data_IF_932506091096
#
_entry.id   IF_932506091096
#
_cell.length_a   1.000
_cell.length_b   1.000
_cell.length_c   1.000
_cell.angle_alpha   90.00
_cell.angle_beta   90.00
_cell.angle_gamma   90.00
#
_symmetry.space_group_name_H-M   'P 1'
#
loop_
_entity.id
_entity.type
_entity.pdbx_description
1 polymer ?
#
# COMPACT_ATOMS: atom_id res chain seq x y z
N UNK A 1 7.20 -11.18 -11.83
CA UNK A 1 6.90 -10.31 -10.79
C UNK A 1 7.36 -9.63 -9.76
N UNK A 2 8.42 -8.36 -9.34
CA UNK A 2 9.14 -8.03 -8.18
C UNK A 2 7.66 -7.45 -7.36
N UNK A 3 8.34 -8.16 -6.02
CA UNK A 3 6.73 -7.64 -4.96
C UNK A 3 7.34 -6.60 -4.17
N UNK A 4 7.04 -6.15 -3.15
CA UNK A 4 7.63 -5.17 -2.27
C UNK A 4 6.55 -5.32 -1.02
N UNK A 5 7.10 -4.63 -0.18
CA UNK A 5 6.33 -4.11 0.86
C UNK A 5 6.43 -2.91 1.62
N UNK A 6 4.85 -2.52 2.39
CA UNK A 6 5.30 -0.72 2.58
C UNK A 6 4.71 -1.33 4.01
N UNK A 7 5.06 -0.15 4.84
CA UNK A 7 4.95 0.37 6.37
C UNK A 7 4.30 1.27 6.87
N UNK A 8 3.07 1.49 7.25
CA UNK A 8 2.16 3.03 7.87
C UNK A 8 2.35 2.50 9.18
N UNK A 9 2.39 3.98 9.26
CA UNK A 9 2.29 4.47 11.01
C UNK A 9 0.84 5.01 11.47
N UNK A 10 0.14 3.95 11.58
CA UNK A 10 -1.40 4.97 11.95
C UNK A 10 -1.60 6.07 13.01
N UNK A 11 -2.85 6.58 13.22
CA UNK A 11 -2.73 7.48 14.70
C UNK A 11 -1.98 7.92 15.53
N UNK A 12 -1.94 6.26 16.29
CA UNK A 12 -1.85 5.75 17.65
C UNK A 12 -0.41 5.41 17.84
N UNK A 13 0.21 5.63 16.41
CA UNK A 13 1.47 5.35 16.64
C UNK A 13 2.45 4.20 15.94
N UNK A 14 1.09 3.35 16.14
CA UNK A 14 1.23 1.90 15.58
C UNK A 14 1.85 1.86 14.14
N UNK A 15 2.65 0.64 13.75
CA UNK A 15 3.58 0.68 12.31
C UNK A 15 2.82 -0.51 12.23
N UNK A 16 2.44 -0.46 10.99
CA UNK A 16 1.99 -1.84 10.15
C UNK A 16 2.40 -2.08 8.87
N UNK A 17 2.90 -3.28 8.77
CA UNK A 17 3.61 -3.35 7.59
C UNK A 17 2.93 -3.93 6.54
N UNK A 18 2.44 -3.90 5.33
CA UNK A 18 1.64 -4.40 4.35
C UNK A 18 2.28 -5.17 3.07
N UNK A 19 1.72 -6.01 2.35
CA UNK A 19 2.45 -6.70 1.20
C UNK A 19 1.38 -6.10 -0.13
N UNK A 20 2.58 -6.25 -1.05
CA UNK A 20 2.27 -5.96 -2.24
C UNK A 20 2.74 -6.99 -3.75
N UNK A 21 1.89 -7.68 -4.21
CA UNK A 21 2.96 -8.17 -5.28
C UNK A 21 3.47 -7.28 -6.50
N UNK A 22 3.58 -6.24 -6.43
CA UNK A 22 3.31 -5.33 -7.67
C UNK A 22 4.48 -4.13 -6.76
N UNK A 23 5.53 -3.28 -7.69
CA UNK A 23 5.97 -2.33 -7.43
C UNK A 23 5.11 -1.32 -7.29
N UNK A 24 3.96 -1.13 -8.02
CA UNK A 24 2.77 0.33 -8.43
C UNK A 24 2.45 0.76 -7.37
N UNK A 25 2.51 0.13 -5.96
CA UNK A 25 2.45 1.32 -4.78
C UNK A 25 3.27 2.50 -4.74
N UNK A 26 4.24 2.08 -5.54
CA UNK A 26 5.35 3.61 -5.43
C UNK A 26 4.91 4.29 -6.62
N UNK A 27 3.37 4.32 -7.33
CA UNK A 27 2.88 5.21 -7.89
C UNK A 27 1.89 5.81 -7.24
N UNK A 28 1.20 5.73 -6.04
CA UNK A 28 -0.18 5.62 -5.42
C UNK A 28 0.03 6.24 -3.95
N UNK A 29 1.39 5.94 -3.76
CA UNK A 29 2.53 6.16 -1.74
C UNK A 29 3.42 6.51 -2.17
N UNK A 30 4.13 7.19 -1.07
CA UNK A 30 5.39 7.89 -1.26
C UNK A 30 6.05 7.88 -0.04
N UNK A 31 7.30 7.38 0.26
CA UNK A 31 7.83 7.11 1.63
C UNK A 31 8.29 8.17 2.34
N UNK A 32 7.44 8.12 3.29
CA UNK A 32 7.62 10.02 4.29
C UNK A 32 6.60 10.75 3.59
N UNK A 33 5.65 9.89 3.10
CA UNK A 33 4.55 11.15 2.87
C UNK A 33 3.33 11.27 3.94
N UNK A 34 2.70 11.93 4.25
CA UNK A 34 1.52 11.74 5.27
C UNK A 34 0.20 11.94 4.86
N UNK A 35 -0.74 10.95 5.04
CA UNK A 35 -1.90 11.13 4.00
C UNK A 35 -2.79 11.24 5.27
N UNK A 36 -4.23 11.59 5.04
CA UNK A 36 -5.52 11.33 5.87
C UNK A 36 -5.68 9.53 6.01
N UNK A 37 -6.49 8.82 7.23
CA UNK A 37 -7.05 7.38 6.54
C UNK A 37 -7.64 7.21 5.68
N UNK A 38 -8.62 8.28 5.44
CA UNK A 38 -9.25 8.02 4.59
C UNK A 38 -8.13 7.74 2.80
N UNK A 39 -7.32 8.76 2.74
CA UNK A 39 -6.69 9.07 1.59
C UNK A 39 -5.65 7.70 1.55
N UNK A 40 -5.49 7.51 2.55
CA UNK A 40 -4.31 6.46 2.60
C UNK A 40 -4.98 4.96 2.43
N UNK A 41 -6.20 4.64 2.48
CA UNK A 41 -6.51 3.88 2.79
C UNK A 41 -7.14 3.72 0.73
N UNK A 42 -7.79 4.54 0.50
CA UNK A 42 -8.58 5.08 -1.29
C UNK A 42 -6.57 4.77 -1.88
N UNK A 43 -5.83 5.05 -1.67
CA UNK A 43 -4.55 5.20 -2.34
C UNK A 43 -4.25 3.71 -2.60
N UNK A 44 -4.11 2.94 -1.30
CA UNK A 44 -3.36 1.57 -1.17
C UNK A 44 -4.65 1.03 -1.84
N UNK A 45 -6.09 1.04 -1.93
CA UNK A 45 -6.86 0.13 -2.88
C UNK A 45 -6.69 -0.17 -4.15
N UNK A 46 -6.75 1.31 -4.25
CA UNK A 46 -6.29 1.99 -6.28
C UNK A 46 -4.93 0.66 -6.33
N UNK A 47 -3.86 1.21 -5.58
CA UNK A 47 -2.70 0.30 -6.04
C UNK A 47 -2.58 -0.87 -5.92
N UNK A 48 -3.52 -1.94 -5.29
CA UNK A 48 -4.14 -3.19 -4.91
C UNK A 48 -4.70 -3.37 -6.07
N UNK A 49 -6.10 -3.06 -6.65
CA UNK A 49 -6.31 -2.64 -7.79
C UNK A 49 -5.62 -3.24 -9.11
N UNK A 50 -4.69 -2.42 -8.99
CA UNK A 50 -3.36 -2.06 -9.97
C UNK A 50 -2.47 -3.57 -10.16
N UNK A 51 -2.45 -4.03 -8.58
CA UNK A 51 -1.30 -4.97 -8.65
C UNK A 51 -2.07 -5.86 -9.35
N UNK A 52 -3.65 -6.22 -8.63
CA UNK A 52 -4.27 -7.66 -9.19
C UNK A 52 -4.44 -8.02 -10.84
N UNK A 53 -4.61 -6.61 -11.50
CA UNK A 53 -4.63 -6.63 -12.69
C UNK A 53 -3.32 -6.81 -13.80
N UNK A 54 -2.47 -6.43 -12.63
CA UNK A 54 -1.14 -6.84 -13.67
C UNK A 54 -0.85 -8.57 -13.27
N UNK A 55 -1.24 -9.15 -12.12
CA UNK A 55 -1.20 -10.17 -11.47
C UNK A 55 -1.92 -11.22 -12.85
N UNK A 56 -3.18 -10.62 -12.92
CA UNK A 56 -3.93 -11.24 -13.67
C UNK A 56 -3.52 -11.20 -14.98
N UNK A 57 -3.10 -10.51 -15.94
CA UNK A 57 -2.37 -10.45 -17.24
C UNK A 57 -1.27 -11.23 -17.32
N UNK A 58 -0.28 -11.35 -16.26
CA UNK A 58 0.82 -12.24 -16.91
C UNK A 58 0.61 -13.81 -16.22
N UNK A 59 -0.35 -14.05 -15.73
CA UNK A 59 -0.45 -15.47 -14.90
C UNK A 59 -1.96 -16.03 -15.64
N UNK A 60 -3.14 -14.84 -15.38
CA UNK A 60 -4.53 -15.93 -16.12
C UNK A 60 -4.98 -15.63 -15.48
N UNK A 61 -4.96 -15.46 -13.53
CA UNK A 61 -5.86 -15.45 -12.67
C UNK A 61 -5.53 -14.36 -11.66
N UNK A 62 -6.76 -14.19 -11.05
CA UNK A 62 -6.16 -12.63 -9.84
C UNK A 62 -5.76 -13.04 -8.51
N UNK A 63 -5.15 -11.88 -8.06
CA UNK A 63 -4.16 -12.19 -6.82
C UNK A 63 -5.11 -11.71 -5.75
N UNK A 64 -5.02 -13.25 -4.60
CA UNK A 64 -5.61 -12.97 -3.48
C UNK A 64 -5.01 -12.02 -2.77
N UNK A 65 -3.21 -12.44 -2.61
CA UNK A 65 -2.89 -11.40 -1.97
C UNK A 65 -3.05 -10.11 -1.66
N UNK A 66 -3.42 -9.49 -3.01
CA UNK A 66 -3.54 -8.02 -3.01
C UNK A 66 -4.90 -7.79 -2.36
N UNK A 67 -5.86 -8.40 -2.61
CA UNK A 67 -7.33 -8.30 -1.91
C UNK A 67 -7.05 -8.30 -0.51
N UNK A 68 -5.83 -9.09 0.05
CA UNK A 68 -6.26 -10.05 1.56
C UNK A 68 -5.59 -8.32 2.05
N UNK A 69 -4.24 -7.42 1.36
CA UNK A 69 -3.99 -6.34 1.73
C UNK A 69 -5.25 -5.46 2.31
N UNK A 70 -5.91 -5.29 0.80
CA UNK A 70 -6.67 -4.23 0.90
C UNK A 70 -7.46 -4.56 2.35
N UNK A 71 -8.23 -5.29 2.29
CA UNK A 71 -9.17 -5.76 3.42
C UNK A 71 -8.00 -6.11 5.33
N UNK A 72 -6.37 -5.72 4.80
CA UNK A 72 -5.98 -5.11 6.57
C UNK A 72 -5.92 -4.33 6.29
N UNK A 73 -5.55 -3.09 5.35
CA UNK A 73 -5.65 -1.85 5.40
C UNK A 73 -7.01 -0.98 5.92
N UNK A 74 -8.40 -2.10 5.13
CA UNK A 74 -9.16 -1.30 5.69
C UNK A 74 -9.95 -1.94 7.42
N UNK A 75 -9.38 -2.96 7.52
CA UNK A 75 -9.92 -3.57 8.83
C UNK A 75 -9.00 -2.35 10.11
N UNK A 76 -7.80 -2.30 10.22
CA UNK A 76 -7.00 -1.09 10.62
C UNK A 76 -7.68 0.65 10.56
N UNK A 77 -7.76 0.96 9.61
CA UNK A 77 -8.50 2.09 9.36
C UNK A 77 -9.95 2.49 10.21
N UNK A 78 -10.44 1.61 9.87
CA UNK A 78 -11.86 1.29 11.20
C UNK A 78 -11.30 1.78 12.18
N UNK A 79 -10.56 2.03 12.30
CA UNK A 79 -10.42 2.15 13.96
C UNK A 79 -9.92 3.50 14.23
N UNK A 80 -9.70 4.30 13.49
CA UNK A 80 -9.60 5.93 13.30
C UNK A 80 -10.51 6.37 12.91
N UNK A 81 -10.20 8.00 12.78
CA UNK A 81 -10.94 8.96 12.66
C UNK A 81 -10.36 9.12 11.31
N UNK A 82 -11.59 9.75 9.94
CA UNK A 82 -10.93 9.27 8.15
C UNK A 82 -10.13 10.70 8.32
N UNK A 83 -10.40 11.88 9.11
CA UNK A 83 -9.59 12.69 8.75
C UNK A 83 -7.89 12.79 9.30
N UNK A 84 -7.93 11.64 10.39
CA UNK A 84 -6.47 11.80 10.78
C UNK A 84 -5.53 11.09 9.97
N UNK A 85 -4.35 11.31 11.03
CA UNK A 85 -2.60 11.17 9.45
C UNK A 85 -2.30 10.39 10.10
N UNK A 86 -2.02 9.59 8.66
CA UNK A 86 -0.99 8.28 8.54
C UNK A 86 0.11 8.40 7.83
N UNK A 87 0.96 8.15 8.42
CA UNK A 87 2.64 8.08 7.67
C UNK A 87 2.99 6.80 6.93
N UNK A 88 3.64 7.54 5.58
CA UNK A 88 3.91 6.10 5.14
C UNK A 88 5.52 6.18 5.65
N UNK A 89 5.95 5.25 6.55
CA UNK A 89 7.24 5.63 6.87
C UNK A 89 8.23 4.91 6.18
N UNK A 90 8.11 3.65 5.23
CA UNK A 90 9.09 2.73 4.77
C UNK A 90 8.49 2.43 3.52
N UNK A 91 8.77 2.00 2.70
CA UNK A 91 8.59 1.19 1.28
C UNK A 91 10.04 0.24 1.26
N UNK A 92 9.69 -1.10 0.54
CA UNK A 92 11.03 -1.92 0.27
C UNK A 92 10.41 -2.86 -1.21
N UNK A 93 11.37 -2.60 -2.17
CA UNK A 93 12.57 -1.87 -2.33
C UNK A 93 11.94 -0.56 -2.63
N UNK A 94 13.06 0.23 -2.01
CA UNK A 94 12.90 1.97 -2.44
C UNK A 94 12.66 1.93 -3.73
N UNK A 95 12.53 2.82 -4.32
CA UNK A 95 12.28 2.91 -6.18
C UNK A 95 13.80 3.48 -6.74
N UNK A 96 14.04 2.95 -7.45
CA UNK A 96 15.47 2.88 -7.92
C UNK A 96 15.87 4.40 -8.16
N UNK A 97 16.90 4.59 -8.09
CA UNK A 97 17.55 5.95 -7.78
C UNK A 97 18.35 5.68 -8.97
N UNK A 98 17.47 6.66 -9.79
CA UNK A 98 17.98 6.87 -11.10
C UNK A 98 18.86 7.53 -11.58
N UNK A 99 19.78 6.88 -11.16
CA UNK A 99 20.77 8.03 -11.27
C UNK A 99 21.39 8.11 -11.78
N UNK A 100 21.47 7.69 -10.89
CA UNK A 100 22.04 8.14 -11.35
C UNK A 100 22.74 8.13 -12.13
#
# INVERSE_FOLDING_TARGET
>A
MPEMSFAVRWPDGRVEECYSPSLVVHDHLAAGATYTVTELTDRAARAMATASDRVRERYGFACTSAAATVAQVRRSAASYDPTALVEVVAMWPPLPEETR
#
